data_IF_905884734612
#
_entry.id   IF_905884734612
#
_cell.length_a   1.000
_cell.length_b   1.000
_cell.length_c   1.000
_cell.angle_alpha   90.00
_cell.angle_beta   90.00
_cell.angle_gamma   90.00
#
_symmetry.space_group_name_H-M   'P 1'
#
loop_
_entity.id
_entity.type
_entity.pdbx_description
1 polymer ?
#
# COMPACT_ATOMS: atom_id res chain seq x y z
N UNK A 1 7.52 20.89 -11.85
CA UNK A 1 6.64 20.50 -10.74
C UNK A 1 6.39 18.88 -11.77
N UNK A 2 6.60 18.07 -10.66
CA UNK A 2 6.88 16.50 -11.36
C UNK A 2 5.14 16.28 -11.60
N UNK A 3 5.32 15.20 -13.07
CA UNK A 3 3.97 15.22 -13.32
C UNK A 3 3.90 13.76 -12.38
N UNK A 4 2.48 13.12 -12.48
CA UNK A 4 1.86 12.17 -12.22
C UNK A 4 2.32 10.60 -12.87
N UNK A 5 2.80 10.64 -13.84
CA UNK A 5 3.03 9.49 -14.77
C UNK A 5 4.32 8.97 -14.26
N UNK A 6 5.36 10.86 -13.94
CA UNK A 6 7.05 10.44 -13.43
C UNK A 6 7.36 10.06 -11.95
N UNK A 7 5.73 10.30 -11.52
CA UNK A 7 6.11 10.02 -10.00
C UNK A 7 5.75 8.48 -10.01
N UNK A 8 4.73 7.93 -10.65
CA UNK A 8 4.33 6.64 -10.78
C UNK A 8 6.03 5.86 -11.25
N UNK A 9 6.77 6.10 -12.39
CA UNK A 9 8.00 5.48 -12.45
C UNK A 9 8.88 5.13 -11.38
N UNK A 10 8.94 6.48 -10.73
CA UNK A 10 9.66 6.55 -10.01
C UNK A 10 9.55 5.59 -8.68
N UNK A 11 8.00 5.68 -8.59
CA UNK A 11 7.94 4.62 -7.18
C UNK A 11 7.78 3.20 -7.82
N UNK A 12 7.86 2.92 -8.91
CA UNK A 12 7.61 1.60 -9.42
C UNK A 12 9.57 1.37 -9.52
N UNK A 13 10.79 2.06 -9.74
CA UNK A 13 11.68 2.08 -9.76
C UNK A 13 12.27 1.72 -8.39
N UNK A 14 11.44 1.74 -7.27
CA UNK A 14 11.89 1.25 -5.47
C UNK A 14 11.95 -0.30 -6.04
N UNK A 15 11.91 -0.91 -7.29
CA UNK A 15 11.67 -2.52 -6.88
C UNK A 15 10.65 -2.85 -5.91
N UNK A 16 9.64 -2.65 -5.91
CA UNK A 16 8.29 -3.27 -5.32
C UNK A 16 8.27 -4.82 -5.94
N UNK A 17 7.61 -5.93 -4.55
CA UNK A 17 7.30 -7.21 -4.54
C UNK A 17 6.32 -7.18 -6.12
N UNK A 18 6.65 -8.44 -6.80
CA UNK A 18 5.49 -8.76 -7.51
C UNK A 18 5.12 -9.75 -6.50
N UNK A 19 4.23 -10.43 -7.33
CA UNK A 19 3.19 -12.12 -6.25
C UNK A 19 4.09 -13.02 -6.19
N UNK A 20 5.40 -13.24 -7.26
CA UNK A 20 6.18 -14.17 -6.95
C UNK A 20 7.63 -13.81 -5.98
N UNK A 21 8.15 -12.89 -5.60
CA UNK A 21 9.00 -12.26 -4.66
C UNK A 21 8.21 -12.26 -3.07
N UNK A 22 6.81 -12.13 -3.45
CA UNK A 22 5.56 -11.88 -1.98
C UNK A 22 5.89 -13.17 -1.30
N UNK A 23 5.28 -14.41 -2.51
CA UNK A 23 5.57 -15.75 -2.26
C UNK A 23 6.46 -16.48 -1.34
N UNK A 24 7.36 -15.79 -2.32
CA UNK A 24 9.53 -16.49 -1.80
C UNK A 24 9.35 -15.96 -0.01
N UNK A 25 8.95 -14.27 -0.16
CA UNK A 25 9.36 -13.76 1.45
C UNK A 25 8.05 -14.91 2.27
N UNK A 26 6.79 -15.06 2.10
CA UNK A 26 5.52 -15.59 2.72
C UNK A 26 6.83 -17.35 2.59
N UNK A 27 7.59 -17.54 2.11
CA UNK A 27 8.23 -19.15 2.09
C UNK A 27 7.10 -19.98 1.50
N UNK A 28 6.19 -19.76 0.81
CA UNK A 28 5.54 -20.70 0.00
C UNK A 28 5.89 -21.21 -1.44
N UNK A 29 5.59 -22.74 -2.06
CA UNK A 29 6.58 -23.43 -2.70
C UNK A 29 5.48 -23.93 -3.75
N UNK A 30 4.59 -23.53 -3.99
CA UNK A 30 3.33 -23.76 -5.42
C UNK A 30 2.92 -22.29 -5.98
N UNK A 31 3.18 -22.43 -6.94
CA UNK A 31 2.37 -21.48 -7.97
C UNK A 31 1.04 -21.00 -7.75
N UNK A 32 0.16 -22.17 -7.96
CA UNK A 32 -1.14 -21.79 -7.67
C UNK A 32 -1.88 -21.96 -6.43
N UNK A 33 -0.90 -21.44 -5.54
CA UNK A 33 -0.94 -20.71 -4.02
C UNK A 33 -0.34 -19.50 -3.85
N UNK A 34 -0.09 -18.55 -5.02
CA UNK A 34 0.82 -17.54 -4.76
C UNK A 34 -0.30 -16.61 -5.57
N UNK A 35 -0.72 -16.74 -6.45
CA UNK A 35 -1.97 -15.40 -7.11
C UNK A 35 -2.89 -15.43 -5.63
N UNK A 36 -3.38 -16.91 -5.35
CA UNK A 36 -5.05 -16.96 -4.66
C UNK A 36 -4.44 -16.58 -3.28
N UNK A 37 -3.16 -17.03 -3.34
CA UNK A 37 -2.42 -16.17 -1.05
C UNK A 37 -2.67 -14.83 -1.60
N UNK A 38 -1.95 -14.51 -2.39
CA UNK A 38 -1.83 -12.68 -2.55
C UNK A 38 -3.11 -11.95 -2.48
N UNK A 39 -4.19 -12.25 -3.86
CA UNK A 39 -5.24 -12.09 -3.82
C UNK A 39 -6.23 -12.12 -2.42
N UNK A 40 -6.01 -12.71 -1.46
CA UNK A 40 -6.83 -13.67 -0.67
C UNK A 40 -6.50 -12.52 0.67
N UNK A 41 -4.72 -12.11 0.54
CA UNK A 41 -4.34 -11.06 1.27
C UNK A 41 -4.54 -9.77 0.81
N UNK A 42 -4.96 -8.93 0.23
CA UNK A 42 -5.60 -8.32 -0.42
C UNK A 42 -7.05 -8.19 -0.50
N UNK A 43 -7.74 -8.36 -0.37
CA UNK A 43 -9.41 -9.15 -0.48
C UNK A 43 -9.64 -8.98 1.27
N UNK A 44 -8.60 -9.18 2.08
CA UNK A 44 -8.74 -9.78 3.71
C UNK A 44 -8.37 -8.27 4.31
N UNK A 45 -8.09 -7.24 3.20
CA UNK A 45 -7.48 -5.26 3.99
C UNK A 45 -6.32 -6.19 4.27
N UNK A 46 -5.26 -6.71 3.91
CA UNK A 46 -3.88 -7.36 5.27
C UNK A 46 -3.02 -6.95 4.24
N UNK A 47 -3.35 -6.55 2.95
CA UNK A 47 -2.27 -6.62 1.96
C UNK A 47 -2.32 -5.30 1.06
N UNK A 48 -1.34 -4.75 0.80
CA UNK A 48 -1.53 -3.22 -0.19
C UNK A 48 -1.02 -3.50 -1.46
N UNK A 49 -1.73 -3.62 -2.55
CA UNK A 49 -1.10 -3.90 -3.67
C UNK A 49 -1.23 -2.52 -5.09
N UNK A 50 -0.40 -2.56 -6.08
CA UNK A 50 -0.83 -1.59 -7.14
C UNK A 50 -1.00 -2.31 -7.88
N UNK A 51 -2.23 -2.01 -9.09
CA UNK A 51 -2.51 -2.67 -10.21
C UNK A 51 -1.28 -1.45 -12.04
N UNK A 52 -0.50 -2.64 -11.76
CA UNK A 52 0.42 -2.09 -13.36
C UNK A 52 -0.42 -2.52 -14.18
N UNK A 53 -0.79 -1.44 -15.27
CA UNK A 53 -1.57 -2.08 -16.30
C UNK A 53 -0.70 -2.27 -17.55
N UNK A 54 0.45 -1.54 -17.67
CA UNK A 54 1.50 -2.57 -18.39
C UNK A 54 2.16 -3.66 -18.27
N UNK A 55 1.78 -4.29 -16.70
CA UNK A 55 2.43 -5.59 -16.62
C UNK A 55 1.41 -6.45 -16.70
N UNK A 56 0.15 -6.26 -16.47
CA UNK A 56 -1.22 -6.71 -16.07
C UNK A 56 -0.84 -7.57 -14.88
N UNK A 57 -0.35 -6.79 -14.26
CA UNK A 57 0.38 -7.33 -12.55
C UNK A 57 0.11 -6.68 -11.94
N UNK A 58 0.14 -7.52 -10.37
CA UNK A 58 0.03 -5.91 -9.02
C UNK A 58 1.47 -5.78 -8.66
N UNK A 59 1.79 -5.03 -7.99
CA UNK A 59 3.20 -4.79 -7.21
C UNK A 59 2.94 -4.18 -5.61
N UNK A 60 3.70 -4.60 -4.82
CA UNK A 60 3.51 -4.50 -3.68
C UNK A 60 4.18 -3.63 -2.78
N UNK A 61 3.81 -2.64 -2.20
CA UNK A 61 4.79 -1.39 -2.13
C UNK A 61 5.56 -1.56 -0.40
N UNK A 62 6.99 -1.40 -0.41
CA UNK A 62 8.17 -1.61 0.31
C UNK A 62 7.61 -1.31 1.74
N UNK A 63 7.00 -0.28 1.50
CA UNK A 63 6.25 0.44 3.17
C UNK A 63 5.77 -0.79 4.35
N UNK A 64 4.83 -1.55 3.57
CA UNK A 64 3.99 -2.65 4.37
C UNK A 64 4.62 -3.84 4.60
N UNK A 65 6.33 -4.00 4.16
CA UNK A 65 7.12 -5.05 5.01
C UNK A 65 8.24 -4.33 5.71
N UNK A 66 8.56 -6.10 6.50
CA UNK A 66 9.39 -5.73 7.84
C UNK A 66 10.31 -6.20 7.60
N UNK A 67 11.61 -5.96 8.02
CA UNK A 67 13.35 -6.15 7.43
C UNK A 67 13.56 -7.81 6.98
N UNK A 68 12.04 -8.53 7.60
CA UNK A 68 12.70 -9.68 7.54
C UNK A 68 11.25 -10.32 6.55
N UNK A 69 11.05 -8.86 5.69
CA UNK A 69 10.06 -9.38 4.66
C UNK A 69 8.67 -9.38 5.32
N UNK A 70 8.12 -9.77 6.46
CA UNK A 70 6.84 -10.30 6.65
C UNK A 70 5.74 -8.92 6.69
N UNK A 71 4.51 -8.94 6.47
CA UNK A 71 3.44 -7.54 5.96
C UNK A 71 3.62 -7.45 7.79
N UNK A 72 3.77 -6.12 8.09
CA UNK A 72 3.58 -5.35 9.38
C UNK A 72 2.18 -5.45 9.83
N UNK A 73 1.82 -5.56 10.73
CA UNK A 73 -0.13 -5.80 11.33
C UNK A 73 -0.65 -4.62 11.00
N UNK A 74 0.03 -3.53 11.24
CA UNK A 74 -0.42 -1.66 11.14
C UNK A 74 -0.76 -1.74 9.75
N UNK A 75 -0.47 -2.44 8.60
CA UNK A 75 -0.67 -2.10 7.52
C UNK A 75 -2.50 -2.28 7.44
N UNK A 76 -2.78 -3.50 8.08
CA UNK A 76 -4.60 -3.62 8.28
C UNK A 76 -5.32 -2.49 8.57
N UNK A 77 -4.81 -1.95 10.19
CA UNK A 77 -5.25 -0.45 10.64
C UNK A 77 -5.15 0.66 9.59
N UNK A 78 -4.26 1.13 8.83
CA UNK A 78 -3.98 1.84 7.73
C UNK A 78 -5.07 1.25 6.62
N UNK A 79 -5.28 0.52 6.36
CA UNK A 79 -5.87 0.33 4.99
C UNK A 79 -7.51 0.30 5.24
N UNK A 80 -7.87 0.17 6.30
CA UNK A 80 -9.26 0.22 6.66
C UNK A 80 -9.50 1.79 6.98
N UNK A 81 -8.37 2.40 6.69
CA UNK A 81 -8.91 3.89 6.79
C UNK A 81 -8.74 4.55 5.72
N UNK A 82 -7.70 4.27 4.82
CA UNK A 82 -7.65 4.67 3.42
C UNK A 82 -8.94 4.33 2.45
N UNK A 83 -8.86 4.75 1.18
CA UNK A 83 -9.93 4.48 0.27
C UNK A 83 -9.93 2.81 -0.38
N UNK A 84 -11.53 2.48 -0.22
CA UNK A 84 -11.28 1.24 -0.71
C UNK A 84 -10.83 1.04 -1.81
N UNK A 85 -11.29 -0.71 -2.50
CA UNK A 85 -11.39 -1.31 -3.80
C UNK A 85 -11.99 -0.34 -4.41
N UNK A 86 -12.66 -0.19 -4.37
CA UNK A 86 -14.29 0.28 -5.13
C UNK A 86 -14.14 1.97 -5.44
N UNK A 87 -13.38 2.49 -4.51
CA UNK A 87 -12.57 4.80 -4.60
C UNK A 87 -11.65 4.51 -5.33
N UNK A 88 -10.61 3.08 -5.39
CA UNK A 88 -9.09 3.29 -5.79
C UNK A 88 -8.70 1.86 -5.91
N UNK A 89 -9.28 1.29 -7.25
CA UNK A 89 -9.02 0.05 -8.20
C UNK A 89 -7.95 -0.14 -8.09
N UNK A 90 -7.22 0.50 -8.33
CA UNK A 90 -5.37 0.54 -9.07
C UNK A 90 -4.99 0.62 -7.73
N UNK A 91 -4.97 0.86 -6.54
CA UNK A 91 -4.21 1.60 -5.69
C UNK A 91 -3.39 2.61 -5.77
N UNK A 92 -3.33 3.35 -7.06
CA UNK A 92 -2.34 4.73 -7.18
C UNK A 92 -2.77 5.92 -6.10
N UNK A 93 -3.75 5.57 -6.18
CA UNK A 93 -4.50 7.13 -5.16
C UNK A 93 -3.55 6.79 -3.60
N UNK A 94 -3.71 5.67 -2.80
CA UNK A 94 -3.09 5.01 -1.55
C UNK A 94 -1.84 5.04 -1.78
N UNK A 95 -0.94 4.49 -2.98
CA UNK A 95 0.79 4.93 -3.56
C UNK A 95 0.54 6.41 -2.93
N UNK A 96 0.07 7.09 -3.76
CA UNK A 96 0.42 8.66 -3.82
C UNK A 96 0.52 9.49 -2.83
N UNK A 97 -0.62 9.09 -1.70
CA UNK A 97 -0.91 9.61 -0.67
C UNK A 97 0.06 9.06 0.22
N UNK A 98 1.15 7.60 0.63
CA UNK A 98 1.76 7.17 0.99
C UNK A 98 3.36 7.81 0.52
N UNK A 99 3.63 8.08 -0.52
CA UNK A 99 4.88 8.37 -0.85
C UNK A 99 5.26 9.99 -1.29
N UNK A 100 4.17 10.81 -1.09
CA UNK A 100 4.01 12.37 -1.39
C UNK A 100 4.65 12.93 0.12
N UNK A 101 5.14 13.99 -0.06
CA UNK A 101 5.48 14.73 1.62
C UNK A 101 4.19 14.85 2.08
N UNK A 102 4.41 14.81 3.39
CA UNK A 102 2.73 15.56 4.20
C UNK A 102 2.95 16.40 5.08
N UNK A 103 1.99 17.58 4.84
CA UNK A 103 2.18 18.60 5.77
C UNK A 103 1.92 18.30 7.35
N UNK A 104 1.14 16.96 8.12
CA UNK A 104 0.97 16.86 9.01
C UNK A 104 2.40 15.73 9.48
N UNK A 105 3.30 15.68 9.02
CA UNK A 105 4.26 14.51 9.19
C UNK A 105 5.92 15.43 8.83
N UNK A 106 5.43 16.76 9.13
CA UNK A 106 6.33 17.82 8.76
C UNK A 106 7.31 17.63 6.96
N UNK A 107 6.85 17.42 6.10
CA UNK A 107 7.28 17.22 5.15
C UNK A 107 8.03 15.80 4.22
N UNK A 108 7.66 15.36 5.62
CA UNK A 108 8.27 13.53 5.05
C UNK A 108 6.79 13.10 4.96
N UNK A 109 7.62 11.95 4.60
CA UNK A 109 6.17 11.53 3.35
C UNK A 109 5.69 9.92 4.51
N UNK A 110 4.49 9.54 4.30
CA UNK A 110 3.81 8.75 5.23
C UNK A 110 4.49 7.15 5.54
N UNK A 111 5.18 6.73 4.15
CA UNK A 111 6.02 5.76 3.91
C UNK A 111 7.27 5.84 4.92
N UNK A 112 7.83 6.95 4.75
CA UNK A 112 9.11 7.19 5.37
C UNK A 112 8.69 6.94 7.12
N UNK A 113 7.90 7.36 7.44
CA UNK A 113 7.32 7.38 9.00
C UNK A 113 7.23 6.30 9.48
N UNK A 114 6.10 5.70 8.66
CA UNK A 114 5.51 4.07 9.27
C UNK A 114 6.31 3.21 9.07
N UNK A 115 7.60 3.15 8.97
CA UNK A 115 8.37 2.73 9.10
C UNK A 115 9.12 2.70 10.86
N UNK A 116 8.99 3.59 11.37
CA UNK A 116 9.34 3.85 13.12
C UNK A 116 8.24 4.39 13.80
N UNK A 117 7.05 4.97 13.07
CA UNK A 117 6.13 5.12 13.90
C UNK A 117 4.62 5.15 13.20
N UNK A 118 4.27 4.17 13.07
CA UNK A 118 3.17 3.14 12.23
C UNK A 118 1.97 3.97 12.70
N UNK A 119 2.00 4.32 14.19
CA UNK A 119 0.22 5.07 14.76
C UNK A 119 0.49 6.13 14.55
N UNK A 120 1.09 6.95 14.65
CA UNK A 120 1.38 8.34 13.96
C UNK A 120 0.79 8.58 12.59
N UNK A 121 1.21 7.56 11.42
CA UNK A 121 0.55 7.80 10.35
C UNK A 121 -0.93 7.02 10.21
N UNK A 122 -1.77 6.09 10.93
CA UNK A 122 -2.56 5.58 11.16
C UNK A 122 -3.47 6.83 11.31
N UNK A 123 -3.14 7.62 12.39
CA UNK A 123 -3.52 8.92 13.36
C UNK A 123 -3.92 9.88 12.00
N UNK A 124 -2.70 9.89 11.20
CA UNK A 124 -3.03 11.32 10.04
C UNK A 124 -3.88 10.78 9.41
N UNK A 125 -3.68 9.39 9.11
CA UNK A 125 -5.17 8.51 8.14
C UNK A 125 -6.43 8.98 8.68
N UNK A 126 -6.62 8.88 9.99
CA UNK A 126 -8.03 9.25 10.62
C UNK A 126 -8.19 10.28 10.15
N UNK A 127 -7.70 11.09 10.60
CA UNK A 127 -7.80 12.22 10.53
C UNK A 127 -8.48 12.85 9.06
N UNK A 128 -7.41 12.85 8.10
CA UNK A 128 -8.19 12.62 6.50
C UNK A 128 -9.41 12.12 6.37
N UNK A 129 -9.64 10.83 6.54
CA UNK A 129 -10.45 9.83 5.75
C UNK A 129 -11.63 9.17 6.88
N UNK A 130 -11.72 9.73 7.95
CA UNK A 130 -13.08 9.25 9.11
C UNK A 130 -14.03 10.15 8.91
N UNK A 131 -13.74 11.10 8.06
CA UNK A 131 -14.99 12.01 7.91
C UNK A 131 -15.96 11.90 6.74
N UNK A 132 -15.76 10.84 6.00
CA UNK A 132 -16.34 10.03 4.72
C UNK A 132 -17.11 9.11 5.25
N UNK A 133 -17.33 8.34 6.39
CA UNK A 133 -18.42 7.51 7.10
C UNK A 133 -19.38 7.48 7.45
N UNK A 134 -19.67 9.10 7.20
CA UNK A 134 -21.71 10.09 7.85
C UNK A 134 -21.85 9.91 6.62
N UNK A 135 -22.16 10.21 5.54
CA UNK A 135 -22.74 11.03 4.16
C UNK A 135 -23.21 9.46 3.67
N UNK A 136 -24.14 8.77 4.25
CA UNK A 136 -25.45 8.24 3.38
C UNK A 136 -25.94 9.00 2.06
N UNK A 137 -25.95 8.41 0.91
CA UNK A 137 -26.59 8.96 -0.02
C UNK A 137 -27.03 7.28 -1.10
#
# INVERSE_FOLDING_TARGET
>A
MRSIEHFRDELLAKDWPDDLRLAKMARLSHSENIERFAARLRSNGTLFGVWVAHEHAFRYPDVQFDVLGNVKPEVADLLRLLPGEDEDRGGWRRAFWLYSPHALLDGRTPAEVFQSQPRLVVDVARREFAADGDSSW
#
